data_IF_829929406879
#
_entry.id   IF_829929406879
#
_cell.length_a   1.000
_cell.length_b   1.000
_cell.length_c   1.000
_cell.angle_alpha   90.00
_cell.angle_beta   90.00
_cell.angle_gamma   90.00
#
_symmetry.space_group_name_H-M   'P 1'
#
loop_
_entity.id
_entity.type
_entity.pdbx_description
1 polymer ?
#
# COMPACT_ATOMS: atom_id res chain seq x y z
N UNK A 1 13.20 13.80 21.03
CA UNK A 1 12.51 12.89 21.23
C UNK A 1 10.75 13.03 21.24
N UNK A 2 10.44 13.53 22.04
CA UNK A 2 8.55 14.13 21.72
C UNK A 2 7.92 14.01 20.51
N UNK A 3 8.98 15.02 19.52
CA UNK A 3 8.09 15.21 18.33
C UNK A 3 8.26 13.86 17.43
N UNK A 4 9.66 13.31 17.58
CA UNK A 4 9.66 11.87 16.24
C UNK A 4 8.90 10.61 17.13
N UNK A 5 8.30 10.28 18.02
CA UNK A 5 7.33 9.84 18.82
C UNK A 5 5.24 10.18 18.92
N UNK A 6 5.76 11.37 18.38
CA UNK A 6 4.06 11.91 17.94
C UNK A 6 3.85 11.40 16.87
N UNK A 7 4.67 12.07 15.87
CA UNK A 7 5.20 11.81 14.43
C UNK A 7 4.21 10.10 14.18
N UNK A 8 5.31 9.17 14.37
CA UNK A 8 5.42 8.10 14.79
C UNK A 8 3.50 7.22 14.95
N UNK A 9 2.91 8.11 16.17
CA UNK A 9 1.72 8.04 16.64
C UNK A 9 0.55 8.54 15.34
N UNK A 10 1.26 9.43 14.76
CA UNK A 10 -0.12 9.76 13.74
C UNK A 10 0.02 8.83 12.67
N UNK A 11 1.55 8.49 12.19
CA UNK A 11 1.42 7.31 10.72
C UNK A 11 1.05 6.09 11.22
N UNK A 12 1.09 5.48 12.57
CA UNK A 12 0.49 4.23 12.84
C UNK A 12 -0.95 4.15 12.52
N UNK A 13 -2.20 5.56 12.51
CA UNK A 13 -3.39 5.31 12.34
C UNK A 13 -3.85 5.49 11.06
N UNK A 14 -3.06 6.55 10.40
CA UNK A 14 -3.01 6.93 8.72
C UNK A 14 -3.44 5.66 7.97
N UNK A 15 -2.70 5.22 7.83
CA UNK A 15 -2.51 3.67 7.16
C UNK A 15 -4.23 2.64 7.28
N UNK A 16 -3.81 2.51 8.32
CA UNK A 16 -4.95 1.87 9.30
C UNK A 16 -6.67 2.22 8.31
N UNK A 17 -6.74 3.68 8.77
CA UNK A 17 -8.00 4.17 8.87
C UNK A 17 -8.16 4.13 6.99
N UNK A 18 -7.29 4.02 6.61
CA UNK A 18 -7.22 3.97 4.45
C UNK A 18 -7.94 2.84 4.56
N UNK A 19 -7.18 1.52 4.97
CA UNK A 19 -8.11 0.05 4.88
C UNK A 19 -9.36 -0.33 5.52
N UNK A 20 -9.33 0.47 6.59
CA UNK A 20 -10.46 0.21 7.43
C UNK A 20 -11.80 0.87 6.14
N UNK A 21 -11.82 1.71 5.17
CA UNK A 21 -12.80 2.47 4.47
C UNK A 21 -12.83 0.94 3.63
N UNK A 22 -11.97 0.43 3.14
CA UNK A 22 -12.28 -0.28 2.25
C UNK A 22 -12.47 -1.69 2.71
N UNK A 23 -12.52 -2.47 4.01
CA UNK A 23 -13.18 -2.97 4.71
C UNK A 23 -14.44 -2.92 5.44
N UNK A 24 -14.83 -1.83 5.28
CA UNK A 24 -16.77 -1.01 5.64
C UNK A 24 -17.28 -1.83 3.83
N UNK A 25 -16.46 -0.91 2.97
CA UNK A 25 -17.49 -1.80 2.03
C UNK A 25 -17.52 -3.48 1.59
N UNK A 26 -16.80 -3.98 2.07
CA UNK A 26 -16.84 -5.22 1.96
C UNK A 26 -15.71 -6.40 1.49
N UNK A 27 -14.75 -5.40 0.84
CA UNK A 27 -13.33 -5.83 0.30
C UNK A 27 -12.44 -6.63 1.18
N UNK A 28 -12.30 -6.63 2.75
CA UNK A 28 -11.95 -7.22 3.65
C UNK A 28 -12.46 -8.07 4.68
N UNK A 29 -12.81 -9.24 4.93
CA UNK A 29 -13.06 -10.05 5.82
C UNK A 29 -13.64 -9.48 7.02
N UNK A 30 -15.30 -9.50 7.47
CA UNK A 30 -15.67 -8.58 8.47
C UNK A 30 -14.78 -8.78 9.98
N UNK A 31 -14.07 -9.47 10.30
CA UNK A 31 -12.79 -9.53 10.86
C UNK A 31 -12.06 -8.38 10.93
N UNK A 32 -12.05 -8.15 9.72
CA UNK A 32 -10.70 -6.20 9.69
C UNK A 32 -11.80 -5.07 10.03
N UNK A 33 -13.70 -5.49 10.13
CA UNK A 33 -14.16 -4.36 10.00
C UNK A 33 -14.45 -3.46 11.79
N UNK A 34 -13.67 -4.83 12.55
CA UNK A 34 -14.18 -4.56 14.26
C UNK A 34 -13.67 -3.03 14.73
N UNK A 35 -13.97 -2.47 15.43
CA UNK A 35 -13.43 -1.22 16.14
C UNK A 35 -13.83 -1.11 17.48
N UNK A 36 -12.86 -0.28 17.94
CA UNK A 36 -13.34 -0.23 19.42
C UNK A 36 -14.05 1.07 19.93
N UNK A 37 -14.31 1.24 21.06
CA UNK A 37 -15.00 2.62 21.43
C UNK A 37 -14.79 4.32 21.00
N UNK A 38 -13.61 4.28 20.78
CA UNK A 38 -13.00 5.66 19.49
C UNK A 38 -12.89 5.16 18.35
N UNK A 39 -13.79 4.65 17.40
CA UNK A 39 -13.31 4.19 16.24
C UNK A 39 -12.15 3.98 15.82
N UNK A 40 -11.49 2.80 16.10
CA UNK A 40 -9.88 2.54 16.11
C UNK A 40 -10.45 1.06 15.49
N UNK A 41 -9.90 0.58 14.57
CA UNK A 41 -9.88 -0.55 14.04
C UNK A 41 -8.87 -1.20 14.51
N UNK A 42 -9.04 -1.99 15.85
CA UNK A 42 -7.76 -2.49 16.66
C UNK A 42 -7.49 -3.51 15.96
N UNK A 43 -8.34 -4.64 14.98
CA UNK A 43 -7.56 -5.96 14.88
C UNK A 43 -6.79 -5.53 13.46
N UNK A 44 -7.10 -4.67 12.64
CA UNK A 44 -5.84 -4.25 11.64
C UNK A 44 -4.67 -3.50 12.40
N UNK A 45 -5.03 -2.58 13.74
CA UNK A 45 -3.64 -2.14 14.21
C UNK A 45 -3.20 -3.07 14.40
N UNK A 46 -3.48 -4.33 15.29
CA UNK A 46 -2.95 -5.67 15.87
C UNK A 46 -2.08 -6.30 14.77
N UNK A 47 -2.77 -6.44 13.67
CA UNK A 47 -2.26 -6.96 12.89
C UNK A 47 -1.02 -6.94 11.87
N UNK A 48 -0.93 -5.16 11.68
CA UNK A 48 -0.09 -4.81 10.97
C UNK A 48 1.47 -4.54 12.36
N UNK A 49 1.12 -4.47 13.54
CA UNK A 49 2.08 -4.41 14.73
C UNK A 49 2.85 -5.79 14.70
N UNK A 50 2.16 -6.77 14.88
CA UNK A 50 2.60 -8.05 14.62
C UNK A 50 3.62 -8.36 13.79
N UNK A 51 2.89 -8.31 12.21
CA UNK A 51 3.60 -8.32 11.04
C UNK A 51 5.00 -7.40 11.14
N UNK A 52 4.92 -6.17 11.66
CA UNK A 52 6.13 -5.42 11.19
C UNK A 52 7.07 -5.88 12.41
N UNK A 53 6.50 -6.41 13.66
CA UNK A 53 7.63 -6.83 14.42
C UNK A 53 8.13 -8.31 14.44
N UNK A 54 7.08 -9.22 14.01
CA UNK A 54 8.14 -10.15 12.93
C UNK A 54 9.01 -10.10 12.16
N UNK A 55 8.80 -8.89 11.00
CA UNK A 55 9.80 -8.96 9.89
C UNK A 55 11.04 -8.39 10.44
N UNK A 56 10.68 -7.06 11.42
CA UNK A 56 11.70 -6.33 11.86
C UNK A 56 12.88 -6.89 12.98
N UNK A 57 12.01 -8.12 13.90
CA UNK A 57 12.92 -9.22 14.63
C UNK A 57 13.52 -9.98 13.49
N UNK A 58 12.67 -10.90 12.74
CA UNK A 58 13.80 -11.52 11.48
C UNK A 58 14.62 -10.82 11.24
N UNK A 59 15.00 -9.96 10.62
CA UNK A 59 15.72 -9.29 9.91
C UNK A 59 16.93 -8.98 10.74
N UNK A 60 16.54 -8.73 12.13
CA UNK A 60 17.84 -8.36 12.62
C UNK A 60 18.77 -9.07 13.73
N UNK A 61 17.67 -10.34 13.52
CA UNK A 61 18.78 -11.58 13.98
C UNK A 61 19.22 -12.30 13.46
N UNK A 62 18.67 -12.31 11.48
CA UNK A 62 18.99 -13.12 10.41
C UNK A 62 20.12 -12.29 10.31
N UNK A 63 20.50 -10.91 10.13
CA UNK A 63 21.63 -10.23 9.56
C UNK A 63 22.73 -10.20 10.72
N UNK A 64 22.33 -9.86 11.92
CA UNK A 64 23.38 -9.49 13.18
C UNK A 64 23.51 -7.88 12.83
N UNK A 65 22.94 -7.32 11.91
CA UNK A 65 23.38 -5.76 11.27
C UNK A 65 22.34 -4.95 11.10
N UNK A 66 22.32 -3.50 12.02
CA UNK A 66 20.86 -2.78 11.66
C UNK A 66 20.83 -2.23 10.22
N UNK A 67 22.15 -1.75 9.88
CA UNK A 67 22.21 -1.07 8.38
C UNK A 67 21.89 -2.40 7.66
N UNK A 68 21.68 -3.18 7.54
CA UNK A 68 21.36 -4.32 6.75
C UNK A 68 19.71 -4.88 6.63
N UNK A 69 19.68 -4.56 7.77
CA UNK A 69 18.31 -4.89 8.15
C UNK A 69 17.27 -2.99 8.06
N UNK A 70 17.98 -2.09 8.14
CA UNK A 70 17.51 -1.07 7.15
C UNK A 70 17.46 -0.92 6.29
N UNK A 71 18.60 -1.45 5.36
CA UNK A 71 18.33 -0.96 3.64
C UNK A 71 17.48 -1.87 3.09
N UNK A 72 17.55 -3.04 3.82
CA UNK A 72 16.14 -4.22 3.26
C UNK A 72 14.83 -3.78 3.50
N UNK A 73 14.84 -2.74 4.55
CA UNK A 73 13.36 -2.40 4.81
C UNK A 73 12.76 -1.39 4.47
N UNK A 74 13.97 -0.17 3.90
CA UNK A 74 13.55 0.58 3.11
C UNK A 74 13.57 0.12 1.61
N UNK A 75 14.19 -0.34 0.88
CA UNK A 75 13.99 -1.23 -0.44
C UNK A 75 12.82 -1.73 -0.54
N UNK A 76 12.13 -2.72 0.25
CA UNK A 76 10.67 -3.32 0.19
C UNK A 76 9.95 -2.01 0.69
N UNK A 77 9.80 -1.12 1.24
CA UNK A 77 8.65 -0.11 1.26
C UNK A 77 8.70 0.78 -0.04
N UNK A 78 9.85 0.94 -0.58
CA UNK A 78 9.81 1.89 -2.06
C UNK A 78 9.39 0.84 -3.02
N UNK A 79 9.60 -0.94 -2.60
CA UNK A 79 8.81 -1.64 -4.06
C UNK A 79 6.73 -1.29 -3.52
N UNK A 80 6.99 -1.07 -2.31
CA UNK A 80 5.14 -1.41 -2.26
C UNK A 80 4.84 0.41 -2.91
N UNK A 81 5.59 1.33 -2.61
CA UNK A 81 5.44 2.61 -3.37
C UNK A 81 5.39 2.53 -4.29
N UNK A 82 5.62 1.84 -5.48
CA UNK A 82 6.73 2.55 -6.43
C UNK A 82 5.00 1.67 -7.02
N UNK A 83 4.98 0.20 -6.67
CA UNK A 83 3.68 -0.77 -6.91
C UNK A 83 2.67 0.72 -7.70
N UNK A 84 1.94 0.91 -6.24
CA UNK A 84 0.97 2.27 -6.24
C UNK A 84 0.88 2.47 -6.86
N UNK A 85 1.91 3.62 -6.89
CA UNK A 85 1.93 4.77 -8.11
C UNK A 85 1.74 4.26 -9.61
N UNK A 86 2.69 3.21 -9.74
CA UNK A 86 2.12 2.74 -11.25
C UNK A 86 0.83 2.37 -11.08
N UNK A 87 -0.12 1.78 -10.58
CA UNK A 87 -1.39 1.56 -10.77
C UNK A 87 -2.59 2.79 -10.84
N UNK A 88 -1.61 3.93 -9.79
CA UNK A 88 -2.38 5.10 -9.78
C UNK A 88 -2.61 6.15 -11.36
N UNK A 89 -1.19 5.70 -11.88
CA UNK A 89 -0.96 6.36 -13.37
C UNK A 89 -1.71 5.26 -14.16
N UNK A 90 -2.11 4.40 -14.62
CA UNK A 90 -2.66 3.24 -14.61
C UNK A 90 -4.25 4.09 -14.92
N UNK A 91 -4.96 4.06 -13.73
CA UNK A 91 -5.91 4.10 -13.34
C UNK A 91 -6.48 6.01 -14.01
N UNK A 92 -5.10 7.11 -13.62
CA UNK A 92 -5.38 7.84 -14.57
C UNK A 92 -6.05 8.06 -15.86
N UNK A 93 -5.19 7.20 -16.17
CA UNK A 93 -5.43 7.03 -17.60
C UNK A 93 -6.58 6.88 -18.09
N UNK A 94 -7.17 5.07 -17.36
CA UNK A 94 -8.38 4.36 -17.52
C UNK A 94 -9.13 5.23 -17.26
N UNK A 95 -9.46 6.09 -16.37
CA UNK A 95 -10.68 7.14 -15.71
C UNK A 95 -10.69 8.05 -16.74
N UNK A 96 -9.59 8.38 -17.56
CA UNK A 96 -9.34 9.92 -18.55
C UNK A 96 -10.64 9.48 -19.71
N UNK A 97 -10.72 8.26 -20.07
CA UNK A 97 -11.35 7.53 -21.11
C UNK A 97 -12.84 6.67 -20.39
N UNK A 98 -12.77 6.29 -19.15
CA UNK A 98 -13.89 5.56 -18.59
C UNK A 98 -14.91 6.36 -18.36
N UNK A 99 -14.60 7.46 -17.84
CA UNK A 99 -15.63 8.64 -17.36
C UNK A 99 -15.34 9.96 -17.62
N UNK A 100 -15.20 10.32 -19.14
CA UNK A 100 -15.02 11.91 -19.38
C UNK A 100 -15.57 12.67 -19.14
N UNK A 101 -17.00 12.57 -18.56
CA UNK A 101 -18.13 13.57 -18.44
C UNK A 101 -18.43 13.38 -16.44
N UNK A 102 -17.09 13.40 -15.97
CA UNK A 102 -17.25 13.62 -14.32
C UNK A 102 -16.83 15.06 -13.67
N UNK A 103 -17.18 16.18 -13.30
CA UNK A 103 -16.86 17.35 -12.97
C UNK A 103 -15.62 17.23 -12.03
N UNK A 104 -14.58 17.62 -12.84
CA UNK A 104 -13.32 17.44 -12.17
C UNK A 104 -12.71 18.80 -11.74
N UNK A 105 -12.61 19.03 -10.76
CA UNK A 105 -12.26 20.54 -9.82
C UNK A 105 -10.86 20.51 -10.35
N UNK A 106 -9.83 20.04 -10.60
CA UNK A 106 -8.51 20.04 -10.92
C UNK A 106 -8.49 18.96 -12.68
N UNK A 107 -7.75 19.78 -13.80
CA UNK A 107 -7.51 18.98 -14.91
C UNK A 107 -6.04 19.59 -15.49
N UNK A 108 -5.63 18.61 -15.87
CA UNK A 108 -4.04 18.89 -16.34
C UNK A 108 -4.23 19.34 -17.30
N UNK A 109 -3.13 20.34 -17.71
CA UNK A 109 -2.97 21.37 -19.18
C UNK A 109 -2.68 20.26 -20.28
N UNK A 110 -3.66 21.02 -21.23
CA UNK A 110 -3.39 20.40 -22.72
C UNK A 110 -4.28 18.77 -22.63
N UNK A 111 -4.84 18.81 -21.95
CA UNK A 111 -6.38 18.13 -21.96
C UNK A 111 -5.47 16.74 -21.72
N UNK A 112 -5.98 15.52 -22.88
CA UNK A 112 -5.39 14.70 -23.20
C UNK A 112 -4.24 14.22 -23.48
N UNK A 113 -3.37 15.22 -24.05
CA UNK A 113 -1.82 14.70 -24.34
C UNK A 113 -0.76 14.98 -23.27
N UNK A 114 -1.49 16.62 -22.56
CA UNK A 114 -0.71 16.18 -21.28
C UNK A 114 -1.11 15.33 -20.38
N UNK A 115 -2.01 14.54 -20.12
CA UNK A 115 -2.34 13.46 -19.42
C UNK A 115 -1.64 12.24 -19.93
N UNK A 116 -0.97 12.07 -20.93
CA UNK A 116 -0.49 10.93 -21.23
C UNK A 116 0.87 11.17 -21.14
N UNK A 117 1.30 12.49 -21.60
CA UNK A 117 2.79 12.80 -21.28
C UNK A 117 2.84 12.47 -19.61
N UNK A 118 2.35 13.69 -18.79
CA UNK A 118 2.57 12.97 -17.13
C UNK A 118 2.41 11.59 -16.69
N UNK A 119 1.55 10.77 -16.81
CA UNK A 119 1.52 9.38 -16.69
C UNK A 119 2.64 8.75 -17.17
N UNK A 120 3.31 8.79 -18.27
CA UNK A 120 3.81 8.02 -19.47
C UNK A 120 5.46 8.55 -18.34
N UNK A 121 5.13 9.81 -18.35
CA UNK A 121 6.96 9.93 -17.94
C UNK A 121 7.06 9.52 -16.17
N UNK A 122 5.83 9.36 -15.65
CA UNK A 122 5.80 8.56 -14.06
C UNK A 122 5.86 7.30 -14.14
N UNK A 123 5.15 6.48 -15.47
CA UNK A 123 5.48 5.13 -15.42
C UNK A 123 6.95 4.65 -15.68
N UNK A 124 7.61 5.47 -16.24
CA UNK A 124 9.00 5.27 -17.04
C UNK A 124 10.00 5.89 -15.61
N UNK A 125 9.90 6.57 -15.07
CA UNK A 125 10.15 6.74 -13.55
C UNK A 125 9.83 5.82 -12.42
N UNK A 126 8.99 5.29 -12.04
CA UNK A 126 8.75 4.33 -11.29
C UNK A 126 8.86 3.08 -11.52
N UNK A 127 9.45 2.57 -13.02
CA UNK A 127 9.91 1.65 -13.38
C UNK A 127 11.16 1.49 -13.10
N UNK A 128 11.68 2.80 -13.80
CA UNK A 128 13.27 3.07 -13.10
C UNK A 128 14.04 2.82 -11.82
N UNK A 129 13.21 3.72 -11.00
CA UNK A 129 12.73 3.52 -9.19
C UNK A 129 13.05 1.97 -8.97
N UNK A 130 11.66 1.20 -9.79
CA UNK A 130 11.34 -0.23 -9.37
C UNK A 130 12.96 -1.56 -9.59
N UNK A 131 13.76 -0.63 -10.48
CA UNK A 131 14.67 -1.64 -11.58
C UNK A 131 16.26 -1.24 -10.45
N UNK A 132 16.19 -0.08 -9.97
CA UNK A 132 17.38 0.87 -8.78
C UNK A 132 17.05 0.28 -7.61
N UNK A 133 15.74 -0.27 -7.13
CA UNK A 133 15.37 -0.80 -5.53
C UNK A 133 15.86 -1.99 -5.42
N UNK A 134 16.12 -3.07 -6.54
CA UNK A 134 16.92 -4.41 -6.65
C UNK A 134 18.77 -3.88 -6.36
N UNK A 135 19.09 -2.77 -6.74
CA UNK A 135 20.89 -2.65 -6.45
C UNK A 135 20.67 -1.60 -5.15
N UNK A 136 21.86 -2.64 -4.19
CA UNK A 136 21.73 -2.20 -2.80
C UNK A 136 23.20 -1.12 -2.79
N UNK A 137 22.68 -0.43 -1.38
CA UNK A 137 23.44 0.89 -1.79
C UNK A 137 24.87 0.34 -1.71
N UNK A 138 25.97 1.73 -1.93
CA UNK A 138 27.22 1.60 -1.93
C UNK A 138 27.86 0.75 -0.20
N UNK A 139 27.38 1.41 1.21
CA UNK A 139 27.62 0.76 2.42
C UNK A 139 26.87 -0.48 2.46
N UNK A 140 26.05 -1.28 1.42
CA UNK A 140 25.64 -2.73 2.16
C UNK A 140 26.73 -3.60 1.74
N UNK A 141 26.87 -4.37 2.81
CA UNK A 141 27.60 -5.37 3.11
C UNK A 141 27.37 -6.30 1.78
N UNK A 142 29.05 -6.43 1.22
CA UNK A 142 28.82 -7.77 0.28
C UNK A 142 28.15 -9.46 0.21
N UNK A 143 28.51 -9.48 1.60
CA UNK A 143 28.07 -10.87 2.09
C UNK A 143 26.74 -11.37 1.92
N UNK A 144 25.82 -10.37 2.43
CA UNK A 144 24.45 -10.30 2.28
C UNK A 144 23.49 -10.36 1.01
N UNK A 145 24.21 -10.06 0.18
CA UNK A 145 23.66 -9.74 -1.14
C UNK A 145 22.29 -10.50 -1.49
N UNK A 146 23.14 -12.37 -1.52
CA UNK A 146 21.49 -12.79 -1.57
C UNK A 146 20.94 -13.11 -0.96
N UNK A 147 20.58 -12.68 0.18
CA UNK A 147 19.76 -12.87 1.66
C UNK A 147 19.08 -11.37 1.24
N UNK A 148 19.61 -10.23 0.80
CA UNK A 148 19.04 -8.98 0.06
C UNK A 148 17.74 -9.30 -1.10
N UNK A 149 18.22 -9.80 -2.23
CA UNK A 149 17.83 -9.99 -3.28
C UNK A 149 16.56 -11.31 -3.14
N UNK A 150 16.87 -12.43 -2.11
CA UNK A 150 15.80 -13.49 -2.26
C UNK A 150 14.40 -12.91 -1.41
N UNK A 151 15.15 -11.34 -0.41
CA UNK A 151 13.83 -11.25 0.56
C UNK A 151 13.01 -10.08 -0.32
N UNK A 152 13.76 -9.69 -1.48
CA UNK A 152 13.10 -8.63 -1.89
C UNK A 152 12.08 -8.98 -3.07
N UNK A 153 12.56 -10.28 -4.05
CA UNK A 153 11.84 -11.05 -4.74
C UNK A 153 10.54 -11.77 -4.12
N UNK A 154 10.71 -12.52 -2.75
CA UNK A 154 9.58 -13.20 -2.44
C UNK A 154 8.63 -12.12 -1.56
N UNK A 155 9.51 -10.90 -1.17
CA UNK A 155 8.39 -9.85 -0.13
C UNK A 155 8.18 -9.08 -1.49
N UNK A 156 7.99 -8.72 -2.58
CA UNK A 156 7.39 -8.13 -4.06
C UNK A 156 6.53 -9.57 -4.15
N UNK A 157 6.74 -10.41 -4.53
CA UNK A 157 5.67 -11.51 -4.79
C UNK A 157 4.58 -11.64 -3.85
N UNK A 158 4.58 -11.60 -2.37
CA UNK A 158 3.84 -11.80 -1.57
C UNK A 158 3.02 -10.49 -1.51
N UNK A 159 3.44 -9.31 -1.22
CA UNK A 159 3.13 -8.32 -1.52
C UNK A 159 1.76 -7.82 -2.61
N UNK A 160 2.37 -8.56 -4.13
CA UNK A 160 1.36 -8.47 -5.24
C UNK A 160 0.66 -9.27 -5.10
N UNK A 161 0.63 -10.29 -4.72
CA UNK A 161 -0.24 -11.65 -4.77
C UNK A 161 -1.05 -11.43 -3.32
N UNK A 162 -1.10 -10.48 -2.59
CA UNK A 162 -1.91 -10.53 -1.31
C UNK A 162 -3.29 -9.82 -1.78
N UNK A 163 -3.57 -8.79 -2.06
CA UNK A 163 -4.87 -8.39 -3.14
C UNK A 163 -5.37 -9.24 -3.90
N UNK A 164 -5.08 -10.10 -4.73
CA UNK A 164 -5.45 -11.40 -5.26
C UNK A 164 -6.12 -12.07 -5.12
N UNK A 165 -5.36 -12.76 -3.68
CA UNK A 165 -5.35 -13.53 -3.25
C UNK A 165 -6.90 -13.12 -2.49
N UNK A 166 -6.95 -11.89 -1.69
CA UNK A 166 -8.22 -11.51 -0.84
C UNK A 166 -9.56 -11.19 -1.80
N UNK A 167 -9.50 -10.62 -2.69
CA UNK A 167 -10.16 -10.61 -3.38
C UNK A 167 -10.91 -12.00 -4.64
N UNK A 168 -10.01 -13.44 -4.21
CA UNK A 168 -10.61 -14.27 -4.85
C UNK A 168 -11.25 -14.67 -3.95
N UNK A 169 -10.96 -14.61 -2.78
CA UNK A 169 -12.02 -15.47 -1.39
C UNK A 169 -12.93 -13.97 -1.30
N UNK A 170 -13.10 -13.43 -1.71
CA UNK A 170 -14.02 -12.50 -1.62
C UNK A 170 -15.66 -12.86 -1.34
N UNK A 171 -16.26 -13.29 -0.56
CA UNK A 171 -17.62 -13.67 0.30
C UNK A 171 -18.55 -12.79 0.00
N UNK A 172 -19.89 -12.54 -0.66
CA UNK A 172 -20.79 -12.20 -0.47
C UNK A 172 -21.06 -11.27 0.89
N UNK A 173 -21.11 -12.32 1.75
CA UNK A 173 -21.69 -11.66 3.00
C UNK A 173 -20.60 -10.32 3.53
N UNK A 174 -19.60 -10.45 3.01
CA UNK A 174 -18.43 -9.46 3.88
C UNK A 174 -18.66 -7.95 3.73
N UNK A 175 -20.26 -7.44 2.89
CA UNK A 175 -20.61 -6.29 3.29
C UNK A 175 -21.05 -6.22 4.65
N UNK A 176 -20.86 -5.43 4.97
CA UNK A 176 -21.51 -4.49 6.30
C UNK A 176 -23.16 -4.22 6.02
N UNK A 177 -23.71 -4.96 7.17
CA UNK A 177 -25.27 -4.44 7.12
C UNK A 177 -25.20 -3.07 6.78
N UNK A 178 -24.81 -1.98 7.65
CA UNK A 178 -24.48 -0.64 7.87
C UNK A 178 -23.81 0.14 6.39
N UNK A 179 -23.13 -1.21 5.07
CA UNK A 179 -22.83 -0.43 4.31
C UNK A 179 -23.56 -0.67 3.50
N UNK A 180 -24.52 -1.67 3.18
CA UNK A 180 -25.91 -2.21 2.65
C UNK A 180 -26.68 -1.02 2.56
N UNK A 181 -26.94 -0.56 4.23
CA UNK A 181 -28.24 0.45 4.08
C UNK A 181 -27.62 1.89 3.74
N UNK A 182 -26.42 2.07 3.58
CA UNK A 182 -25.61 3.40 2.62
C UNK A 182 -25.54 3.25 1.62
N UNK A 183 -26.05 2.29 0.59
CA UNK A 183 -25.29 2.19 -0.83
C UNK A 183 -27.07 2.00 -1.20
N UNK A 184 -28.11 1.34 -0.42
CA UNK A 184 -29.68 1.68 -0.66
C UNK A 184 -30.37 3.31 -0.36
N UNK A 185 -29.65 4.02 0.46
CA UNK A 185 -30.22 5.33 0.66
C UNK A 185 -29.40 6.11 -0.64
N UNK A 186 -28.32 5.84 -1.04
CA UNK A 186 -27.58 6.85 -1.99
C UNK A 186 -28.37 6.46 -3.60
N UNK A 187 -28.59 4.76 -3.35
CA UNK A 187 -29.38 5.11 -4.66
C UNK A 187 -30.70 4.95 -5.12
N UNK A 188 -31.44 5.58 -4.09
CA UNK A 188 -32.69 6.12 -3.61
C UNK A 188 -32.84 7.66 -4.16
N UNK A 189 -31.85 8.35 -4.16
CA UNK A 189 -31.20 10.12 -4.60
C UNK A 189 -30.68 9.89 -5.60
#
# INVERSE_FOLDING_TARGET
AAGQTGGFSTWLLGPVKGIYVIAKSGELPPFFQKVNKHDVPVNLMIIQAIVISILGTFLLLFTNSIDVAFWISVALSMLIYVTMYILMYLSAIYLRYKKPDVKRSFKIPFKNIGMWIVCVIGIIAMLASFVIAFFPPAEFPPEHKTLYFSILIIGTIVIFISPFIINAFKKPHWISKKSKKLNDENDLQ
#
